data_IF_708162752682
#
_entry.id   IF_708162752682
#
_cell.length_a   1.000
_cell.length_b   1.000
_cell.length_c   1.000
_cell.angle_alpha   90.00
_cell.angle_beta   90.00
_cell.angle_gamma   90.00
#
_symmetry.space_group_name_H-M   'P 1'
#
loop_
_entity.id
_entity.type
_entity.pdbx_description
1 polymer ?
#
# COMPACT_ATOMS: atom_id res chain seq x y z
N UNK A 1 -15.75 -12.36 -5.27
CA UNK A 1 -15.49 -11.39 -4.72
C UNK A 1 -14.26 -10.60 -4.58
N UNK A 2 -13.98 -9.94 -3.89
CA UNK A 2 -12.98 -8.68 -3.30
C UNK A 2 -11.68 -9.02 -3.56
N UNK A 3 -11.15 -10.44 -3.56
CA UNK A 3 -9.94 -10.90 -3.44
C UNK A 3 -10.05 -11.10 -5.23
N UNK A 4 -10.30 -11.37 -6.04
CA UNK A 4 -10.15 -11.47 -7.03
C UNK A 4 -9.54 -10.29 -7.99
N UNK A 5 -10.02 -9.17 -7.77
CA UNK A 5 -10.00 -7.84 -8.23
C UNK A 5 -8.75 -7.25 -7.24
N UNK A 6 -8.24 -7.29 -6.24
CA UNK A 6 -6.74 -6.87 -6.11
C UNK A 6 -5.60 -7.50 -6.46
N UNK A 7 -5.26 -8.92 -7.19
CA UNK A 7 -4.86 -9.64 -7.91
C UNK A 7 -4.22 -9.43 -9.04
N UNK A 8 -5.12 -8.49 -9.71
CA UNK A 8 -4.89 -8.53 -11.03
C UNK A 8 -4.11 -7.12 -11.41
N UNK A 9 -2.72 -7.09 -11.50
CA UNK A 9 -2.28 -5.86 -11.88
C UNK A 9 -1.88 -5.70 -13.39
N UNK A 10 -2.68 -6.50 -14.38
CA UNK A 10 -3.14 -5.67 -15.56
C UNK A 10 -4.24 -5.56 -16.02
N UNK A 11 -4.92 -4.56 -17.32
CA UNK A 11 -6.04 -3.93 -17.10
C UNK A 11 -6.62 -5.01 -18.23
N UNK A 12 -6.17 -5.72 -18.75
CA UNK A 12 -6.14 -6.84 -19.52
C UNK A 12 -6.69 -7.81 -19.15
N UNK A 13 -6.89 -8.66 -17.73
CA UNK A 13 -6.95 -9.94 -16.94
C UNK A 13 -8.85 -9.85 -17.42
N UNK A 14 -9.76 -9.38 -17.59
CA UNK A 14 -10.63 -9.29 -18.06
C UNK A 14 -10.81 -10.78 -18.90
N UNK A 15 -9.91 -10.57 -19.82
CA UNK A 15 -9.84 -11.42 -21.26
C UNK A 15 -8.88 -12.62 -21.01
N UNK A 16 -7.76 -12.69 -20.02
CA UNK A 16 -6.97 -13.94 -19.68
C UNK A 16 -7.53 -14.58 -18.42
N UNK A 17 -7.99 -15.62 -18.96
CA UNK A 17 -9.02 -16.25 -17.96
C UNK A 17 -8.00 -17.88 -17.65
N UNK A 18 -6.95 -17.73 -18.00
CA UNK A 18 -5.96 -18.91 -17.61
C UNK A 18 -6.33 -20.15 -18.76
N UNK A 19 -6.26 -19.65 -20.13
CA UNK A 19 -6.56 -20.96 -21.55
C UNK A 19 -5.02 -20.98 -21.74
N UNK A 20 -3.77 -20.44 -21.64
CA UNK A 20 -2.96 -20.79 -22.11
C UNK A 20 -2.39 -21.85 -21.06
N UNK A 21 -2.56 -21.75 -19.64
CA UNK A 21 -2.37 -23.03 -18.73
C UNK A 21 -3.16 -24.20 -19.44
N UNK A 22 -4.34 -24.06 -19.29
CA UNK A 22 -5.30 -24.90 -19.95
C UNK A 22 -5.06 -25.87 -21.08
N UNK A 23 -4.71 -25.02 -21.85
CA UNK A 23 -3.74 -25.12 -23.20
C UNK A 23 -2.44 -26.40 -23.28
N UNK A 24 -1.71 -25.81 -22.49
CA UNK A 24 -0.35 -26.62 -21.83
C UNK A 24 -0.54 -27.75 -21.11
N UNK A 25 -1.43 -28.04 -19.94
CA UNK A 25 -2.15 -28.75 -18.86
C UNK A 25 -2.57 -30.38 -20.25
N UNK A 26 -3.66 -29.50 -20.97
CA UNK A 26 -4.47 -30.66 -22.04
C UNK A 26 -2.98 -31.09 -22.90
N UNK A 27 -1.99 -30.66 -23.39
CA UNK A 27 -0.72 -31.07 -23.69
C UNK A 27 -0.46 -32.16 -23.11
N UNK A 28 -0.54 -32.19 -21.81
CA UNK A 28 0.38 -32.97 -20.92
C UNK A 28 1.28 -32.19 -19.92
N UNK A 29 1.34 -31.34 -20.04
CA UNK A 29 2.29 -30.06 -18.99
C UNK A 29 1.67 -30.71 -17.47
N UNK A 30 2.80 -30.39 -16.90
CA UNK A 30 3.16 -30.59 -15.62
C UNK A 30 2.69 -29.21 -14.80
N UNK A 31 1.80 -29.17 -13.59
CA UNK A 31 1.35 -28.03 -13.16
C UNK A 31 1.88 -27.96 -11.88
N UNK A 32 2.75 -26.88 -11.53
CA UNK A 32 3.96 -26.71 -9.98
C UNK A 32 3.60 -25.25 -9.50
N UNK A 33 3.59 -25.30 -8.48
CA UNK A 33 3.96 -23.69 -8.09
C UNK A 33 2.77 -23.93 -6.75
N UNK A 34 2.97 -22.80 -6.16
CA UNK A 34 1.49 -22.19 -5.38
C UNK A 34 0.71 -21.39 -5.97
N UNK A 35 -0.60 -22.38 -6.06
CA UNK A 35 -1.66 -22.24 -7.06
C UNK A 35 -2.64 -20.79 -6.11
N UNK A 36 -2.57 -21.11 -4.92
CA UNK A 36 -3.50 -19.95 -4.14
C UNK A 36 -2.47 -18.43 -3.79
N UNK A 37 -1.02 -18.70 -3.87
CA UNK A 37 -0.46 -17.29 -4.06
C UNK A 37 -0.43 -16.74 -5.17
N UNK A 38 -0.25 -15.32 -5.01
CA UNK A 38 -0.83 -13.73 -6.08
C UNK A 38 0.26 -12.74 -5.40
N UNK A 39 1.00 -12.01 -6.56
CA UNK A 39 1.58 -11.45 -6.73
C UNK A 39 0.47 -9.59 -6.07
N UNK A 40 0.11 -9.23 -4.78
CA UNK A 40 -0.38 -8.45 -4.71
C UNK A 40 0.36 -7.17 -4.46
N UNK A 41 -0.67 -5.93 -4.67
CA UNK A 41 -0.26 -4.28 -4.59
C UNK A 41 -0.90 -3.90 -4.05
N UNK A 42 -0.59 -2.52 -2.96
CA UNK A 42 -1.17 -1.60 -2.48
C UNK A 42 -2.02 -0.77 -4.01
N UNK A 43 -3.50 -0.98 -4.17
CA UNK A 43 -4.21 -0.69 -5.65
C UNK A 43 -4.91 0.77 -4.87
N UNK A 44 -5.48 1.38 -5.54
CA UNK A 44 -6.30 2.49 -5.80
C UNK A 44 -7.43 2.04 -5.15
N UNK A 45 -8.09 2.53 -4.09
CA UNK A 45 -9.32 1.34 -3.64
C UNK A 45 -10.49 1.70 -4.49
N UNK A 46 -10.29 3.03 -5.12
CA UNK A 46 -11.57 3.26 -5.97
C UNK A 46 -11.29 3.03 -7.58
N UNK A 47 -10.57 2.34 -7.82
CA UNK A 47 -9.98 2.19 -9.65
C UNK A 47 -11.39 1.01 -9.93
N UNK A 48 -11.42 1.68 -11.43
CA UNK A 48 -12.44 0.52 -11.45
C UNK A 48 -12.17 -1.40 -11.73
N UNK A 49 -13.17 -1.92 -11.73
CA UNK A 49 -13.38 -3.40 -11.55
C UNK A 49 -12.00 -4.01 -12.58
N UNK A 50 -12.19 -3.85 -13.53
CA UNK A 50 -10.78 -4.26 -14.69
C UNK A 50 -9.83 -3.03 -15.19
N UNK A 51 -10.01 -2.00 -14.21
CA UNK A 51 -9.02 -0.79 -14.18
C UNK A 51 -9.31 0.18 -15.71
N UNK A 52 -8.39 0.57 -16.25
CA UNK A 52 -8.85 1.90 -17.18
C UNK A 52 -7.67 1.88 -17.95
N UNK A 53 -7.90 1.80 -19.52
CA UNK A 53 -6.78 1.46 -20.57
C UNK A 53 -6.46 2.78 -20.69
N UNK A 54 -6.77 4.29 -19.87
CA UNK A 54 -5.94 5.53 -20.36
C UNK A 54 -4.80 5.78 -19.33
N UNK A 55 -5.55 4.88 -18.42
CA UNK A 55 -4.56 5.23 -16.64
C UNK A 55 -3.45 4.16 -16.46
N UNK A 56 -3.62 2.92 -17.26
CA UNK A 56 -2.70 1.99 -17.16
C UNK A 56 -2.66 1.12 -15.86
N UNK A 57 -1.17 1.46 -15.71
CA UNK A 57 -0.76 0.99 -14.22
C UNK A 57 -0.95 1.72 -13.39
N UNK A 58 -1.24 3.14 -13.24
CA UNK A 58 -1.05 3.99 -12.43
C UNK A 58 -2.12 4.14 -11.17
N UNK A 59 -2.93 3.08 -11.40
CA UNK A 59 -3.47 3.18 -9.41
C UNK A 59 -3.07 1.90 -9.12
N UNK A 60 -1.45 1.44 -9.05
CA UNK A 60 -0.36 1.03 -8.04
C UNK A 60 -0.12 2.17 -7.08
N UNK A 61 0.51 1.85 -5.68
CA UNK A 61 0.27 3.32 -4.69
C UNK A 61 1.69 2.33 -3.97
N UNK A 62 2.95 2.84 -4.42
CA UNK A 62 4.44 2.63 -4.22
C UNK A 62 4.89 3.22 -3.34
N UNK A 63 4.62 4.41 -3.18
CA UNK A 63 5.62 5.69 -2.19
C UNK A 63 5.40 5.59 -1.09
N UNK A 64 4.88 4.52 -0.22
CA UNK A 64 4.49 3.97 0.96
C UNK A 64 5.74 4.04 1.97
N UNK A 65 7.10 4.17 1.26
CA UNK A 65 8.42 4.43 1.71
C UNK A 65 8.31 5.96 2.72
N UNK A 66 7.65 6.91 1.83
CA UNK A 66 7.80 8.32 2.11
C UNK A 66 6.65 8.67 3.32
N UNK A 67 6.13 7.67 3.84
CA UNK A 67 5.14 8.10 4.70
C UNK A 67 4.65 6.87 5.60
N UNK A 68 3.28 6.56 6.11
CA UNK A 68 2.83 6.19 6.84
C UNK A 68 1.62 5.41 6.43
N UNK A 69 1.79 3.58 6.72
CA UNK A 69 0.04 3.30 6.29
C UNK A 69 -0.37 2.95 7.61
N UNK A 70 -2.39 3.60 7.58
CA UNK A 70 -2.66 3.31 8.90
C UNK A 70 -3.93 2.86 8.03
N UNK A 71 -4.45 1.20 8.74
CA UNK A 71 -6.16 0.71 8.73
C UNK A 71 -6.70 1.47 9.11
N UNK A 72 -8.19 0.57 9.04
CA UNK A 72 -9.38 0.91 9.72
C UNK A 72 -9.33 1.54 11.02
N UNK A 73 -8.94 0.77 11.81
CA UNK A 73 -8.76 1.45 13.21
C UNK A 73 -7.94 2.18 13.68
N UNK A 74 -7.67 2.94 12.74
CA UNK A 74 -6.33 4.41 12.79
C UNK A 74 -4.88 4.07 13.55
N UNK A 75 -4.53 2.74 13.21
CA UNK A 75 -3.48 2.05 13.40
C UNK A 75 -2.33 1.69 12.14
N UNK A 76 -0.88 1.94 12.52
CA UNK A 76 0.35 1.20 11.43
C UNK A 76 0.02 0.23 12.07
N UNK A 77 0.35 -1.03 10.94
CA UNK A 77 0.75 -1.89 10.83
C UNK A 77 1.94 -2.66 10.22
N UNK A 78 2.40 -2.19 9.82
CA UNK A 78 4.07 -2.24 8.36
C UNK A 78 5.42 -1.75 9.41
N UNK A 79 6.42 -1.70 8.84
CA UNK A 79 7.42 -1.20 8.86
C UNK A 79 7.58 -0.84 7.08
N UNK A 80 7.15 0.55 7.05
CA UNK A 80 7.23 0.86 5.82
C UNK A 80 8.47 1.18 5.10
N UNK A 81 9.30 1.25 6.41
CA UNK A 81 11.00 1.72 5.44
C UNK A 81 11.72 -0.13 5.67
N UNK A 82 11.28 -1.12 6.13
CA UNK A 82 11.96 -2.78 6.58
C UNK A 82 12.62 -2.98 5.69
N UNK A 83 12.68 -2.87 3.88
CA UNK A 83 13.73 -2.63 3.11
C UNK A 83 13.16 -1.87 1.67
N UNK A 84 13.96 -1.69 0.53
CA UNK A 84 13.61 -1.46 -0.72
C UNK A 84 12.70 -1.78 -0.89
N UNK A 85 11.62 -0.82 -1.70
CA UNK A 85 10.14 -1.18 -1.94
C UNK A 85 10.21 -2.47 -3.01
N UNK A 86 11.19 -2.63 -3.77
CA UNK A 86 11.22 -3.85 -4.91
C UNK A 86 10.84 -5.19 -3.83
N UNK A 87 11.54 -5.13 -2.69
CA UNK A 87 11.12 -6.35 -1.40
C UNK A 87 9.84 -6.19 -0.60
N UNK A 88 9.38 -5.35 -0.85
CA UNK A 88 8.11 -4.94 0.18
C UNK A 88 7.02 -4.88 -0.33
N UNK A 89 6.56 -4.04 -1.78
CA UNK A 89 5.46 -3.88 -2.28
C UNK A 89 4.74 -5.07 -2.19
N UNK A 90 5.14 -6.33 -2.76
CA UNK A 90 4.41 -7.48 -2.80
C UNK A 90 3.73 -7.91 -1.80
N UNK A 91 4.77 -7.70 -0.88
CA UNK A 91 4.27 -8.18 0.31
C UNK A 91 3.17 -7.55 1.35
N UNK A 92 3.47 -6.40 1.28
CA UNK A 92 2.52 -4.90 1.90
C UNK A 92 0.85 -5.15 1.06
N UNK A 93 0.79 -5.47 -0.20
CA UNK A 93 -0.49 -5.39 -0.76
C UNK A 93 -1.32 -6.86 0.18
N UNK A 94 -0.49 -7.79 0.17
CA UNK A 94 -1.07 -9.21 1.02
C UNK A 94 -1.45 -8.64 2.25
N UNK A 95 -0.49 -7.99 2.57
CA UNK A 95 -0.62 -7.40 4.30
C UNK A 95 -1.98 -6.43 4.21
N UNK A 96 -2.02 -5.52 3.39
CA UNK A 96 -3.53 -4.93 3.64
C UNK A 96 -4.39 -5.57 2.76
N UNK A 97 -4.81 -6.83 2.38
CA UNK A 97 -5.65 -7.28 2.46
C UNK A 97 -6.46 -8.36 3.63
N UNK A 98 -5.43 -8.31 4.86
CA UNK A 98 -5.28 -8.89 5.82
C UNK A 98 -5.81 -7.70 6.95
N UNK A 99 -5.54 -6.96 6.72
CA UNK A 99 -6.09 -5.77 7.71
C UNK A 99 -7.86 -5.62 7.35
N UNK A 100 -8.56 -4.90 8.51
CA UNK A 100 -10.13 -4.49 8.58
C UNK A 100 -10.30 -4.22 7.28
N UNK A 101 -11.70 -4.75 6.88
CA UNK A 101 -12.26 -3.73 5.61
C UNK A 101 -11.20 -3.70 4.39
N UNK A 102 -10.02 -4.66 4.17
CA UNK A 102 -8.91 -4.95 3.35
C UNK A 102 -8.57 -3.70 2.46
N UNK A 103 -8.70 -2.49 3.32
CA UNK A 103 -7.74 -1.00 2.92
C UNK A 103 -6.67 -0.73 3.91
N UNK A 104 -6.09 -0.07 3.47
CA UNK A 104 -5.37 1.15 4.36
C UNK A 104 -4.69 2.79 3.72
N UNK A 105 -4.51 3.24 3.96
CA UNK A 105 -4.50 5.08 4.32
C UNK A 105 -3.11 4.87 3.77
N UNK A 106 -2.47 5.67 2.78
CA UNK A 106 -1.19 6.05 3.15
C UNK A 106 -1.29 8.15 3.68
N UNK A 107 -0.61 7.91 4.21
CA UNK A 107 -0.48 9.09 5.19
C UNK A 107 0.90 10.05 4.84
N UNK A 108 1.12 10.98 3.88
CA UNK A 108 2.46 11.95 3.52
C UNK A 108 2.60 12.85 4.52
N UNK A 109 3.52 13.59 4.96
CA UNK A 109 3.49 14.80 5.24
C UNK A 109 3.67 16.44 3.66
N UNK A 110 3.34 17.24 3.84
CA UNK A 110 3.44 17.96 2.96
C UNK A 110 5.04 18.10 2.28
N UNK A 111 6.42 17.78 2.84
CA UNK A 111 7.63 18.16 2.85
C UNK A 111 8.09 16.84 1.43
N UNK A 112 7.45 15.44 1.87
CA UNK A 112 7.59 14.95 0.43
C UNK A 112 6.69 14.27 -0.40
N UNK A 113 5.50 15.35 -0.44
CA UNK A 113 4.72 15.31 -1.68
C UNK A 113 5.26 15.48 -3.24
N UNK A 114 6.47 16.23 -2.99
CA UNK A 114 7.12 16.29 -4.36
C UNK A 114 7.88 14.80 -4.66
N UNK A 115 8.28 14.12 -3.83
CA UNK A 115 8.94 12.92 -3.99
C UNK A 115 7.57 11.78 -4.98
N UNK A 116 6.67 11.29 -4.05
CA UNK A 116 5.61 10.93 -5.20
C UNK A 116 5.82 10.86 -6.39
N UNK A 117 5.68 8.96 -6.83
CA UNK A 117 5.59 9.22 -7.67
C UNK A 117 4.35 9.19 -8.63
N UNK A 118 4.32 9.32 -10.25
CA UNK A 118 3.20 9.84 -10.94
C UNK A 118 1.77 9.21 -10.53
N UNK A 119 1.82 7.97 -10.40
CA UNK A 119 0.68 7.27 -9.84
C UNK A 119 -0.53 7.98 -8.45
N UNK A 120 -0.05 9.04 -8.16
CA UNK A 120 -0.34 9.48 -6.90
C UNK A 120 -0.73 11.18 -7.10
N UNK A 121 -0.63 11.34 -8.95
CA UNK A 121 -0.70 12.71 -9.44
C UNK A 121 -2.21 12.54 -10.57
N UNK A 122 -2.53 11.20 -10.99
CA UNK A 122 -3.49 10.59 -11.56
C UNK A 122 -4.92 11.72 -11.41
N UNK A 123 -5.87 11.28 -11.96
CA UNK A 123 -7.13 12.19 -11.87
C UNK A 123 -7.79 11.27 -11.09
N UNK A 124 -7.60 10.63 -10.97
CA UNK A 124 -9.01 9.05 -10.45
C UNK A 124 -8.28 9.03 -8.96
N UNK A 125 -6.68 9.77 -8.67
CA UNK A 125 -6.60 9.08 -7.08
C UNK A 125 -7.25 9.49 -6.11
N UNK A 126 -7.85 8.50 -4.96
CA UNK A 126 -8.73 9.04 -4.03
C UNK A 126 -7.53 9.60 -2.99
N UNK A 127 -7.90 10.93 -2.75
CA UNK A 127 -6.75 12.35 -1.76
C UNK A 127 -7.86 12.69 -1.26
N UNK A 128 -7.59 13.35 0.15
CA UNK A 128 -7.69 13.93 0.80
C UNK A 128 -6.54 15.40 1.71
N UNK A 129 -6.63 16.02 1.73
CA UNK A 129 -5.67 16.73 2.42
C UNK A 129 -6.39 17.83 3.44
N UNK A 130 -5.57 18.37 4.36
CA UNK A 130 -6.00 18.88 5.59
C UNK A 130 -4.57 19.46 6.05
N UNK A 131 -4.94 20.96 7.36
CA UNK A 131 -3.59 21.82 7.68
C UNK A 131 -3.36 21.05 9.12
N UNK A 132 -4.14 20.29 9.62
CA UNK A 132 -3.76 19.41 10.97
C UNK A 132 -4.12 18.24 11.12
N UNK A 133 -3.39 16.89 11.98
CA UNK A 133 -3.78 15.68 11.95
C UNK A 133 -5.33 15.50 12.50
N UNK A 134 -6.10 16.55 13.47
CA UNK A 134 -7.27 16.65 13.56
C UNK A 134 -8.13 16.20 12.50
N UNK A 135 -7.92 17.58 11.49
CA UNK A 135 -8.37 18.07 10.48
C UNK A 135 -8.69 16.81 9.56
N UNK A 136 -7.26 16.53 9.27
CA UNK A 136 -7.06 14.81 8.08
C UNK A 136 -8.23 13.94 8.83
N UNK A 137 -7.98 13.59 10.47
CA UNK A 137 -8.91 12.69 10.58
C UNK A 137 -10.32 12.12 10.89
N UNK A 138 -11.31 13.49 10.45
CA UNK A 138 -12.22 13.83 10.28
C UNK A 138 -12.46 13.22 8.51
N UNK A 139 -11.16 13.13 7.65
CA UNK A 139 -11.61 13.48 6.46
C UNK A 139 -10.70 11.98 5.57
N UNK A 140 -10.57 10.66 6.65
CA UNK A 140 -10.08 9.83 6.20
C UNK A 140 -11.49 8.78 5.86
N UNK A 141 -12.12 8.19 5.35
CA UNK A 141 -13.32 7.60 5.15
C UNK A 141 -13.00 5.80 5.74
N UNK A 142 -13.44 5.48 6.47
CA UNK A 142 -13.40 4.05 7.33
C UNK A 142 -12.40 4.03 8.54
N UNK A 143 -11.80 5.14 8.67
CA UNK A 143 -10.53 5.30 9.31
C UNK A 143 -11.26 5.66 11.31
N UNK A 144 -10.73 5.11 12.00
CA UNK A 144 -11.15 5.60 13.68
C UNK A 144 -10.15 6.87 13.72
N UNK A 145 -10.93 8.37 13.87
CA UNK A 145 -10.54 9.50 13.84
C UNK A 145 -9.34 9.47 15.14
N UNK A 146 -9.97 8.72 16.37
CA UNK A 146 -9.24 9.28 17.61
C UNK A 146 -8.08 8.08 17.75
N UNK A 147 -8.15 6.92 16.94
CA UNK A 147 -6.78 6.06 17.17
C UNK A 147 -5.76 6.72 16.39
N UNK A 148 -6.53 7.42 15.31
CA UNK A 148 -5.62 8.14 14.17
C UNK A 148 -4.77 9.40 14.68
N UNK A 149 -5.50 10.00 15.54
CA UNK A 149 -4.52 10.99 15.90
C UNK A 149 -3.72 10.45 17.45
N UNK A 150 -4.19 9.61 18.25
CA UNK A 150 -3.04 8.81 19.29
C UNK A 150 -1.85 8.30 18.34
N UNK A 151 -2.14 7.43 17.21
CA UNK A 151 -0.91 6.71 16.38
C UNK A 151 -0.10 7.71 15.58
N UNK A 152 -0.40 8.55 15.18
CA UNK A 152 0.44 9.80 14.60
C UNK A 152 1.37 10.47 16.01
N UNK A 153 0.78 11.01 16.91
CA UNK A 153 1.43 11.60 17.97
C UNK A 153 2.33 10.67 18.38
N UNK A 154 2.20 9.05 18.97
CA UNK A 154 2.84 8.25 19.24
C UNK A 154 3.98 8.17 18.63
N UNK A 155 3.98 8.35 16.59
CA UNK A 155 4.95 8.01 15.81
C UNK A 155 5.85 9.36 15.95
N UNK A 156 5.04 10.92 15.94
CA UNK A 156 5.94 11.95 16.15
C UNK A 156 7.21 11.87 17.12
N UNK A 157 6.08 11.05 18.50
CA UNK A 157 6.94 11.13 19.80
C UNK A 157 8.53 10.52 19.76
N UNK A 158 8.32 9.69 18.81
CA UNK A 158 9.35 8.29 18.60
C UNK A 158 10.41 8.66 17.20
N UNK A 159 10.32 9.25 16.02
CA UNK A 159 11.07 9.85 15.60
C UNK A 159 12.57 10.47 16.31
N UNK A 160 13.32 9.72 15.95
CA UNK A 160 14.94 10.17 16.09
C UNK A 160 15.45 11.14 15.63
N UNK A 161 15.63 11.83 15.73
CA UNK A 161 16.29 13.06 14.74
C UNK A 161 17.61 13.20 15.32
N UNK A 162 18.54 12.31 15.86
CA UNK A 162 20.14 12.03 16.48
C UNK A 162 20.55 11.42 15.17
N UNK A 163 19.83 10.63 14.56
CA UNK A 163 20.35 9.56 13.55
C UNK A 163 20.58 10.06 12.31
N UNK A 164 21.52 10.40 11.53
CA UNK A 164 21.78 10.56 10.41
C UNK A 164 21.16 9.83 9.67
N UNK A 165 20.30 10.25 8.23
CA UNK A 165 19.52 8.99 7.19
C UNK A 165 20.76 8.98 6.44
N UNK A 166 20.31 7.78 5.95
CA UNK A 166 21.47 6.93 5.38
C UNK A 166 21.16 5.84 4.33
N UNK A 167 20.70 6.10 3.07
CA UNK A 167 19.85 5.15 2.04
C UNK A 167 20.47 3.75 2.21
N UNK A 168 21.91 3.70 2.30
CA UNK A 168 22.42 2.10 2.02
C UNK A 168 22.18 1.43 3.11
N UNK A 169 21.57 1.73 4.82
CA UNK A 169 21.80 0.86 5.34
C UNK A 169 20.04 0.44 5.78
N UNK A 170 19.43 -0.28 6.19
CA UNK A 170 18.01 -0.69 6.31
C UNK A 170 17.53 -0.01 7.80
N UNK A 171 16.49 -0.12 7.36
CA UNK A 171 15.19 0.76 8.73
C UNK A 171 15.44 0.30 10.07
N UNK A 172 14.73 0.46 10.70
CA UNK A 172 14.79 0.49 12.35
C UNK A 172 15.23 1.47 13.08
N UNK A 173 15.88 2.38 12.56
CA UNK A 173 16.60 2.95 13.27
C UNK A 173 16.02 4.34 13.20
N UNK A 174 15.12 4.84 12.72
CA UNK A 174 14.62 6.41 12.58
C UNK A 174 13.80 6.41 13.95
N UNK A 175 13.15 5.57 14.54
CA UNK A 175 11.94 5.39 15.75
C UNK A 175 12.56 4.59 16.41
N UNK A 176 11.99 5.03 18.17
CA UNK A 176 12.70 4.39 19.07
C UNK A 176 10.90 4.04 20.21
N UNK A 177 10.82 3.21 20.73
CA UNK A 177 9.42 2.69 21.95
C UNK A 177 8.26 2.51 20.76
N UNK A 178 8.32 2.26 19.14
CA UNK A 178 7.29 1.70 18.30
C UNK A 178 7.75 0.14 18.11
N UNK A 179 5.97 -0.56 18.29
CA UNK A 179 5.65 -2.16 18.38
C UNK A 179 6.18 -1.96 17.00
N UNK A 180 6.20 -1.55 15.67
CA UNK A 180 6.79 -1.74 14.77
C UNK A 180 7.32 -0.45 14.30
N UNK A 181 9.12 -0.70 14.14
CA UNK A 181 9.95 0.28 14.52
C UNK A 181 9.40 1.24 12.78
N UNK A 182 10.19 2.38 12.01
CA UNK A 182 10.64 2.49 10.92
C UNK A 182 11.94 3.00 10.87
#
# INVERSE_FOLDING_TARGET
>A
GVFRRQRQMCIRDRYNVGDGIRMATDMGASTKGNWSGCHAVGWERNAPEFGDLAVGDAFQKHSYPFGIMVNATGRRFVDEGADFRNYTYAKYGRVILNQPNQFAWQIFDQKVTHLLRDEYRIKQVTKVTANTIEELSTKLEGVDPTAFVDEISKWNKAVRTDVPFNPNVKDGRSTNGLNIPK
#
